data_IF_504781252954
#
_entry.id   IF_504781252954
#
_cell.length_a   1.000
_cell.length_b   1.000
_cell.length_c   1.000
_cell.angle_alpha   90.00
_cell.angle_beta   90.00
_cell.angle_gamma   90.00
#
_symmetry.space_group_name_H-M   'P 1'
#
loop_
_entity.id
_entity.type
_entity.pdbx_description
1 polymer ?
#
# COMPACT_ATOMS: atom_id res chain seq x y z
N UNK A 1 26.77 11.77 -17.78
CA UNK A 1 25.47 10.80 -16.82
C UNK A 1 24.35 10.91 -17.44
N UNK A 2 23.45 10.32 -17.56
CA UNK A 2 21.96 10.66 -17.72
C UNK A 2 21.55 11.13 -16.43
N UNK A 3 20.58 12.55 -16.27
CA UNK A 3 20.15 12.98 -15.54
C UNK A 3 18.46 12.60 -15.49
N UNK A 4 18.62 11.22 -14.22
CA UNK A 4 16.93 11.15 -14.13
C UNK A 4 16.45 12.12 -13.38
N UNK A 5 14.93 12.61 -13.78
CA UNK A 5 14.58 13.88 -13.48
C UNK A 5 13.43 13.03 -12.08
N UNK A 6 13.11 11.49 -11.99
CA UNK A 6 12.50 11.07 -10.79
C UNK A 6 12.91 9.81 -10.70
N UNK A 7 12.53 8.94 -9.98
CA UNK A 7 12.46 7.76 -9.40
C UNK A 7 11.53 6.76 -9.33
N UNK A 8 11.01 6.08 -10.52
CA UNK A 8 9.79 4.73 -10.13
C UNK A 8 10.21 3.26 -9.60
N UNK A 9 9.68 3.28 -8.00
CA UNK A 9 9.59 2.22 -7.35
C UNK A 9 8.72 1.34 -7.79
N UNK A 10 9.22 0.09 -7.92
CA UNK A 10 8.18 -1.05 -8.18
C UNK A 10 9.43 -2.31 -7.38
N UNK A 11 8.51 -3.13 -6.89
CA UNK A 11 8.88 -3.98 -6.39
C UNK A 11 9.21 -5.24 -7.06
N UNK A 12 10.47 -6.14 -6.76
CA UNK A 12 11.53 -6.61 -7.81
C UNK A 12 11.05 -7.84 -8.01
N UNK A 13 9.54 -8.27 -7.46
CA UNK A 13 8.73 -9.58 -8.48
C UNK A 13 8.61 -9.10 -9.15
N UNK A 14 7.39 -7.39 -9.11
CA UNK A 14 6.62 -7.59 -10.24
C UNK A 14 7.13 -6.95 -11.30
N UNK A 15 8.58 -6.63 -11.16
CA UNK A 15 9.89 -6.51 -12.18
C UNK A 15 9.71 -7.41 -13.30
N UNK A 16 9.68 -9.12 -12.69
CA UNK A 16 9.79 -10.08 -13.25
C UNK A 16 9.00 -10.37 -13.53
N UNK A 17 7.13 -10.01 -12.86
CA UNK A 17 6.21 -10.39 -13.88
C UNK A 17 6.03 -9.66 -15.31
N UNK A 18 6.33 -8.32 -15.11
CA UNK A 18 6.46 -7.49 -16.42
C UNK A 18 7.03 -7.67 -17.38
N UNK A 19 8.16 -8.14 -17.33
CA UNK A 19 9.79 -9.22 -18.17
C UNK A 19 8.77 -9.98 -18.72
N UNK A 20 8.09 -10.86 -17.96
CA UNK A 20 7.63 -12.74 -17.96
C UNK A 20 6.52 -12.01 -19.54
N UNK A 21 5.93 -10.60 -19.51
CA UNK A 21 4.73 -10.14 -20.31
C UNK A 21 5.44 -10.46 -21.57
N UNK A 22 6.91 -9.70 -21.84
CA UNK A 22 7.99 -9.59 -22.93
C UNK A 22 7.82 -10.72 -23.82
N UNK A 23 8.41 -10.32 -24.72
CA UNK A 23 8.45 -11.85 -25.62
C UNK A 23 7.83 -12.04 -26.96
N UNK A 24 6.13 -11.43 -26.61
CA UNK A 24 5.13 -12.46 -27.47
C UNK A 24 5.60 -11.24 -29.23
N UNK A 25 4.75 -11.12 -30.08
CA UNK A 25 4.90 -10.94 -31.08
C UNK A 25 3.90 -9.63 -31.29
N UNK A 26 3.01 -9.74 -30.19
CA UNK A 26 1.56 -9.11 -30.25
C UNK A 26 2.08 -8.03 -28.98
N UNK A 27 1.82 -6.79 -29.41
CA UNK A 27 2.25 -5.83 -28.58
C UNK A 27 1.28 -5.83 -26.90
N UNK A 28 1.50 -5.82 -26.15
CA UNK A 28 1.03 -6.30 -24.54
C UNK A 28 1.03 -4.73 -24.11
N UNK A 29 -0.40 -4.58 -23.12
CA UNK A 29 -0.37 -3.12 -22.07
C UNK A 29 -1.00 -3.46 -20.88
N UNK A 30 -0.97 -2.57 -19.88
CA UNK A 30 -1.87 -2.99 -18.60
C UNK A 30 -1.94 -1.77 -17.73
N UNK A 31 -2.83 -1.79 -17.26
CA UNK A 31 -2.82 -1.02 -15.99
C UNK A 31 -1.88 -0.77 -15.00
N UNK A 32 -1.77 0.11 -14.26
CA UNK A 32 -0.70 0.80 -12.99
C UNK A 32 -1.46 1.03 -12.32
N UNK A 33 -1.58 0.48 -10.48
CA UNK A 33 -2.01 0.82 -9.71
C UNK A 33 -1.07 0.74 -8.76
N UNK A 34 -1.35 2.22 -7.84
CA UNK A 34 -0.37 2.46 -6.91
C UNK A 34 -0.62 3.76 -6.56
N UNK A 35 0.66 4.60 -5.68
CA UNK A 35 0.67 5.91 -4.91
C UNK A 35 1.56 6.91 -5.06
N UNK A 36 1.39 8.03 -4.84
CA UNK A 36 2.86 9.13 -5.13
C UNK A 36 3.30 9.41 -4.03
N UNK A 37 4.98 9.07 -3.43
CA UNK A 37 5.61 9.80 -2.52
C UNK A 37 5.54 11.29 -2.66
N UNK A 38 5.46 12.02 -1.14
CA UNK A 38 5.92 13.13 -1.60
C UNK A 38 6.47 14.10 -1.85
N UNK A 39 7.81 12.94 -2.41
CA UNK A 39 8.54 14.06 -3.83
C UNK A 39 8.31 13.59 -4.79
N UNK A 40 6.72 13.39 -5.23
CA UNK A 40 6.29 13.31 -6.72
C UNK A 40 6.35 11.83 -7.43
N UNK A 41 7.45 11.08 -6.71
CA UNK A 41 8.05 9.79 -7.08
C UNK A 41 6.93 8.83 -6.96
N UNK A 42 6.48 7.95 -8.46
CA UNK A 42 5.34 7.29 -8.49
C UNK A 42 6.22 5.47 -7.57
N UNK A 43 4.82 5.15 -6.58
CA UNK A 43 5.13 3.97 -6.34
C UNK A 43 4.50 2.39 -6.98
N UNK A 44 4.38 1.75 -7.72
CA UNK A 44 3.42 1.09 -8.34
C UNK A 44 3.57 -0.65 -6.83
N UNK A 45 2.19 -0.53 -6.97
CA UNK A 45 1.84 -1.54 -5.57
C UNK A 45 1.09 -2.93 -6.81
N UNK A 46 0.22 -2.26 -7.86
CA UNK A 46 -0.21 -3.60 -8.75
C UNK A 46 -0.28 -3.40 -9.87
N UNK A 47 0.09 -4.37 -10.45
CA UNK A 47 0.05 -4.53 -12.06
C UNK A 47 -0.55 -5.28 -12.46
N UNK A 48 -1.63 -5.04 -13.40
CA UNK A 48 -2.77 -5.50 -14.23
C UNK A 48 -2.41 -6.43 -15.69
N UNK A 49 -2.03 -7.82 -15.45
CA UNK A 49 -1.84 -8.73 -16.58
C UNK A 49 -2.50 -8.04 -17.77
N UNK A 50 -1.52 -8.78 -18.79
CA UNK A 50 -1.84 -8.26 -20.31
C UNK A 50 -3.48 -9.00 -21.01
N UNK A 51 -3.28 -10.10 -19.94
CA UNK A 51 -4.61 -11.02 -20.29
C UNK A 51 -6.11 -10.55 -19.92
N UNK A 52 -5.83 -9.68 -18.84
CA UNK A 52 -6.87 -8.38 -18.76
C UNK A 52 -8.06 -8.18 -18.85
N UNK A 53 -9.04 -8.62 -19.36
CA UNK A 53 -9.98 -7.48 -20.23
C UNK A 53 -10.35 -6.40 -19.86
N UNK A 54 -9.67 -4.77 -20.29
CA UNK A 54 -10.08 -3.71 -19.69
C UNK A 54 -10.92 -3.32 -19.12
N UNK A 55 -12.29 -4.01 -19.33
CA UNK A 55 -13.52 -3.64 -18.65
C UNK A 55 -13.26 -4.29 -16.98
N UNK A 56 -12.77 -5.65 -17.39
CA UNK A 56 -12.16 -6.10 -15.46
C UNK A 56 -11.32 -4.97 -15.30
N UNK A 57 -10.25 -4.45 -15.55
CA UNK A 57 -9.42 -3.27 -15.00
C UNK A 57 -10.20 -2.36 -14.24
N UNK A 58 -11.13 -2.12 -14.69
CA UNK A 58 -12.18 -0.80 -14.11
C UNK A 58 -12.60 -1.44 -12.90
N UNK A 59 -13.16 -2.79 -12.95
CA UNK A 59 -13.62 -3.36 -11.54
C UNK A 59 -12.45 -3.57 -11.02
N UNK A 60 -11.40 -3.91 -10.86
CA UNK A 60 -10.09 -4.21 -10.55
C UNK A 60 -9.57 -2.57 -9.42
N UNK A 61 -9.68 -1.27 -10.65
CA UNK A 61 -9.59 -0.38 -10.09
C UNK A 61 -10.45 0.25 -8.78
N UNK A 62 -12.05 -0.13 -8.94
CA UNK A 62 -12.93 0.14 -7.56
C UNK A 62 -12.40 -0.45 -6.81
N UNK A 63 -12.58 -1.96 -6.84
CA UNK A 63 -12.03 -2.77 -5.46
C UNK A 63 -10.37 -2.20 -4.92
N UNK A 64 -9.69 -1.79 -5.60
CA UNK A 64 -8.24 -1.81 -5.34
C UNK A 64 -8.09 -0.20 -4.44
N UNK A 65 -9.13 0.78 -5.16
CA UNK A 65 -9.11 1.73 -4.26
C UNK A 65 -10.22 2.11 -3.06
N UNK A 66 -11.38 1.28 -3.17
CA UNK A 66 -12.09 1.50 -1.73
C UNK A 66 -11.33 0.30 -0.43
N UNK A 67 -10.47 -0.90 -1.02
CA UNK A 67 -10.12 -1.41 0.19
C UNK A 67 -8.68 -1.29 0.29
N UNK A 68 -7.93 -0.28 -0.69
CA UNK A 68 -6.38 -0.02 -0.04
C UNK A 68 -5.94 1.56 -0.53
N UNK A 69 -6.75 2.22 -1.41
CA UNK A 69 -6.45 3.29 -1.83
C UNK A 69 -5.17 3.42 -3.05
N UNK A 70 -5.39 2.31 -3.52
CA UNK A 70 -4.45 2.57 -4.48
C UNK A 70 -5.46 3.42 -5.99
N UNK A 71 -4.13 4.41 -6.68
CA UNK A 71 -4.61 4.66 -7.54
C UNK A 71 -4.36 4.45 -9.12
N UNK A 72 -5.01 4.56 -10.15
CA UNK A 72 -4.56 4.32 -11.47
C UNK A 72 -3.70 5.58 -11.74
N UNK A 73 -2.39 5.04 -11.55
CA UNK A 73 -1.02 5.94 -11.91
C UNK A 73 -0.44 5.89 -13.12
N UNK A 74 -0.74 4.92 -14.05
CA UNK A 74 0.08 5.02 -15.10
C UNK A 74 -0.27 3.21 -15.99
N UNK A 75 0.17 3.44 -17.03
CA UNK A 75 0.07 2.26 -17.89
C UNK A 75 1.63 1.39 -18.43
N UNK A 76 1.28 0.14 -18.18
CA UNK A 76 2.84 -0.28 -19.02
C UNK A 76 2.65 -0.77 -20.62
N UNK A 77 3.28 -1.00 -21.22
CA UNK A 77 3.40 -1.76 -22.33
C UNK A 77 4.54 -2.37 -22.97
N UNK A 78 4.93 -3.55 -23.81
CA UNK A 78 5.78 -4.26 -24.42
C UNK A 78 6.28 -3.22 -25.03
N UNK A 79 7.41 -3.53 -25.47
CA UNK A 79 8.08 -2.69 -26.63
C UNK A 79 9.34 -3.55 -26.54
N UNK A 80 9.39 -3.68 -28.29
CA UNK A 80 10.83 -4.40 -29.05
C UNK A 80 12.44 -4.11 -28.76
N UNK A 81 12.38 -2.93 -28.64
CA UNK A 81 13.36 -2.36 -28.17
C UNK A 81 13.38 -0.86 -27.60
N UNK A 82 13.76 -0.78 -26.58
CA UNK A 82 14.29 0.39 -25.29
C UNK A 82 15.19 1.40 -26.50
N UNK A 83 15.94 1.29 -27.48
CA UNK A 83 16.44 1.80 -28.41
C UNK A 83 16.34 2.80 -29.53
N UNK A 84 15.19 1.99 -30.16
CA UNK A 84 14.59 2.46 -31.37
C UNK A 84 13.26 2.47 -30.39
N UNK A 85 12.87 4.33 -30.37
CA UNK A 85 11.74 4.27 -30.11
C UNK A 85 10.86 6.23 -30.93
N UNK A 86 10.79 5.94 -32.01
CA UNK A 86 10.19 7.19 -32.63
C UNK A 86 8.47 7.25 -32.28
N UNK A 87 7.89 5.82 -31.74
CA UNK A 87 6.67 6.01 -31.18
C UNK A 87 5.88 6.97 -30.17
N UNK A 88 5.33 7.62 -30.38
CA UNK A 88 4.67 8.44 -29.54
C UNK A 88 4.01 8.42 -28.32
N UNK A 89 4.20 7.82 -26.94
CA UNK A 89 3.98 7.73 -25.75
C UNK A 89 2.56 8.33 -25.86
N UNK A 90 2.24 9.38 -26.00
CA UNK A 90 1.21 10.51 -25.89
C UNK A 90 -0.13 9.66 -26.03
N UNK A 91 -0.04 8.40 -27.12
CA UNK A 91 -0.99 7.16 -27.45
C UNK A 91 -2.20 6.63 -26.40
N UNK A 92 -0.87 6.34 -25.53
CA UNK A 92 -1.54 5.98 -23.86
C UNK A 92 -2.00 6.41 -23.10
N UNK A 93 -1.14 7.99 -22.81
CA UNK A 93 -2.28 8.73 -22.61
C UNK A 93 -3.66 9.77 -22.89
N UNK A 94 -3.98 9.52 -24.42
CA UNK A 94 -5.02 10.31 -25.47
C UNK A 94 -6.15 8.82 -25.31
N UNK A 95 -5.16 7.44 -25.04
CA UNK A 95 -6.39 6.17 -24.97
C UNK A 95 -6.95 5.92 -23.38
N UNK A 96 -6.13 6.69 -22.62
CA UNK A 96 -6.18 6.25 -21.10
C UNK A 96 -7.81 6.90 -21.22
N UNK A 97 -9.12 6.03 -20.74
CA UNK A 97 -10.19 6.08 -20.02
C UNK A 97 -10.27 6.50 -18.60
N UNK A 98 -9.04 6.87 -17.82
CA UNK A 98 -9.62 6.99 -16.37
C UNK A 98 -9.43 8.81 -16.08
N UNK A 99 -9.68 9.28 -17.71
CA UNK A 99 -10.09 11.12 -17.11
C UNK A 99 -8.60 11.71 -17.37
N UNK A 100 -8.85 13.25 -16.98
CA UNK A 100 -7.59 13.21 -17.51
C UNK A 100 -6.10 13.61 -16.06
N UNK A 101 -5.40 12.55 -16.15
CA UNK A 101 -4.16 12.54 -15.39
C UNK A 101 -3.81 13.50 -15.23
N UNK A 102 -3.20 14.30 -14.10
CA UNK A 102 -2.22 15.33 -13.78
C UNK A 102 -0.97 14.87 -13.95
N UNK A 103 -0.76 13.80 -13.55
CA UNK A 103 0.88 13.01 -13.39
C UNK A 103 0.06 11.06 -13.97
N UNK A 104 1.19 10.84 -14.89
CA UNK A 104 0.55 9.48 -15.78
C UNK A 104 2.11 9.11 -15.95
N UNK A 105 2.03 7.99 -15.43
CA UNK A 105 3.24 7.23 -15.51
C UNK A 105 2.90 5.86 -16.71
N UNK A 106 4.13 5.94 -17.52
CA UNK A 106 4.54 5.04 -18.45
C UNK A 106 5.45 4.20 -18.39
N UNK A 107 5.58 3.03 -18.41
CA UNK A 107 6.31 1.52 -17.83
C UNK A 107 7.05 1.22 -19.78
N UNK A 108 7.81 1.46 -20.43
CA UNK A 108 8.66 0.70 -21.53
C UNK A 108 9.07 -0.49 -20.64
N UNK A 109 8.47 -1.63 -20.95
CA UNK A 109 8.91 -3.12 -20.63
C UNK A 109 9.57 -3.70 -22.04
N UNK A 110 11.27 -4.01 -21.79
CA UNK A 110 11.72 -5.07 -22.71
C UNK A 110 12.22 -6.13 -22.00
N UNK A 111 12.23 -7.54 -22.37
CA UNK A 111 13.07 -8.71 -21.89
C UNK A 111 14.19 -8.13 -20.91
N UNK A 112 15.16 -7.06 -21.16
CA UNK A 112 16.04 -6.73 -20.55
C UNK A 112 16.33 -5.62 -19.49
N UNK A 113 15.03 -5.18 -19.48
CA UNK A 113 15.15 -3.54 -18.93
C UNK A 113 13.72 -3.12 -19.09
N UNK A 114 13.61 -2.05 -17.96
CA UNK A 114 12.09 -1.59 -17.53
C UNK A 114 12.49 0.27 -17.84
N UNK A 115 12.01 0.98 -18.31
CA UNK A 115 12.23 2.57 -18.81
C UNK A 115 10.40 3.17 -18.29
N UNK A 116 10.47 4.00 -17.17
CA UNK A 116 9.81 4.59 -16.63
C UNK A 116 9.64 6.23 -17.18
N UNK A 117 8.75 6.49 -17.58
CA UNK A 117 8.02 7.92 -17.97
C UNK A 117 6.98 8.25 -17.21
N UNK A 118 7.47 9.55 -16.78
CA UNK A 118 6.35 10.62 -16.58
C UNK A 118 5.77 11.76 -17.27
N UNK A 119 4.91 11.80 -17.51
CA UNK A 119 3.82 12.76 -17.92
C UNK A 119 2.96 13.50 -17.12
N UNK A 120 3.42 14.71 -17.28
CA UNK A 120 2.88 15.58 -16.46
C UNK A 120 1.67 17.30 -17.35
N UNK A 121 1.20 17.47 -17.14
CA UNK A 121 0.14 18.08 -18.22
C UNK A 121 -0.17 17.94 -19.38
N UNK A 122 0.44 16.42 -19.83
CA UNK A 122 -0.25 16.25 -20.98
C UNK A 122 0.54 16.43 -22.23
N UNK A 123 1.34 17.22 -22.13
CA UNK A 123 2.82 17.46 -23.34
C UNK A 123 3.76 17.23 -23.06
N UNK A 124 4.27 17.75 -21.23
CA UNK A 124 5.56 17.66 -21.00
C UNK A 124 5.96 15.91 -20.47
N UNK A 125 7.30 14.92 -21.07
CA UNK A 125 7.56 14.11 -19.93
C UNK A 125 8.81 14.05 -19.50
N UNK A 126 9.47 13.55 -19.27
CA UNK A 126 10.39 13.09 -18.49
C UNK A 126 11.08 11.75 -18.13
N UNK A 127 12.02 11.02 -18.63
CA UNK A 127 13.01 9.99 -18.58
C UNK A 127 12.62 10.11 -16.96
N UNK A 128 12.22 8.62 -16.09
CA UNK A 128 13.11 8.51 -14.57
C UNK A 128 13.87 7.03 -14.60
N UNK A 129 14.64 6.90 -13.34
CA UNK A 129 15.04 5.60 -13.14
C UNK A 129 13.68 4.94 -12.37
N UNK A 130 14.41 3.38 -12.89
CA UNK A 130 13.48 2.50 -11.98
C UNK A 130 14.48 1.94 -11.11
N UNK A 131 13.71 2.19 -9.60
CA UNK A 131 14.71 1.48 -8.78
C UNK A 131 13.05 0.13 -8.06
N UNK A 132 14.13 -1.20 -7.66
CA UNK A 132 13.14 -2.58 -7.33
C UNK A 132 13.06 -2.08 -5.58
N UNK A 133 12.22 -2.27 -5.42
CA UNK A 133 12.02 -2.54 -4.03
C UNK A 133 12.15 -3.77 -3.57
N UNK A 134 13.03 -4.31 -2.53
CA UNK A 134 13.52 -5.28 -1.90
C UNK A 134 12.34 -5.87 -1.44
N UNK A 135 12.00 -7.17 -1.24
CA UNK A 135 10.99 -7.70 -0.46
C UNK A 135 9.95 -8.27 -1.33
N UNK A 136 8.62 -9.05 -0.37
CA UNK A 136 7.36 -9.02 -1.10
C UNK A 136 6.76 -7.79 -1.00
N UNK A 137 5.98 -7.79 -2.57
CA UNK A 137 4.94 -6.76 -2.79
C UNK A 137 3.98 -7.36 -1.07
N UNK A 138 3.44 -6.63 -0.33
CA UNK A 138 2.38 -6.59 -0.05
C UNK A 138 0.91 -6.77 -0.48
N UNK A 139 0.68 -6.02 -1.68
CA UNK A 139 -0.76 -6.18 -2.74
C UNK A 139 -0.89 -7.08 -3.31
N UNK A 140 0.64 -7.90 -3.48
CA UNK A 140 0.32 -9.30 -3.99
C UNK A 140 0.00 -10.46 -3.46
N UNK A 141 -1.01 -10.31 -2.14
CA UNK A 141 -1.60 -11.11 -1.66
C UNK A 141 -2.76 -11.22 -2.48
N UNK A 142 -3.62 -12.67 -2.14
CA UNK A 142 -4.75 -13.28 -3.02
C UNK A 142 -6.48 -12.66 -2.15
N UNK A 143 -6.13 -12.17 -1.31
CA UNK A 143 -7.32 -10.99 -0.82
C UNK A 143 -7.19 -9.39 -1.22
N UNK A 144 -6.08 -9.19 -1.39
CA UNK A 144 -6.08 -7.55 -2.04
C UNK A 144 -6.18 -8.36 -4.08
N UNK A 145 -5.69 -9.07 -4.61
CA UNK A 145 -5.90 -9.22 -5.87
C UNK A 145 -7.39 -9.52 -6.24
N UNK A 146 -7.44 -8.12 -7.09
CA UNK A 146 -9.08 -8.17 -6.98
C UNK A 146 -9.49 -9.64 -8.37
N UNK A 147 -8.83 -10.65 -8.89
CA UNK A 147 -9.34 -11.31 -9.48
C UNK A 147 -9.20 -12.82 -8.58
N UNK A 148 -8.75 -12.97 -7.36
CA UNK A 148 -8.73 -14.23 -6.36
C UNK A 148 -9.98 -13.42 -5.21
N UNK A 149 -9.75 -12.05 -5.21
CA UNK A 149 -11.08 -11.90 -3.89
C UNK A 149 -12.59 -12.03 -4.01
N UNK A 150 -12.78 -13.42 -3.51
CA UNK A 150 -13.80 -13.41 -2.72
C UNK A 150 -14.57 -11.78 -1.86
N UNK A 151 -15.79 -11.37 -2.18
CA UNK A 151 -15.95 -9.99 -1.77
C UNK A 151 -16.17 -10.34 -0.65
N UNK A 152 -15.86 -11.11 0.44
CA UNK A 152 -15.97 -11.11 1.94
C UNK A 152 -14.91 -9.97 2.50
N UNK A 153 -13.92 -10.19 1.75
CA UNK A 153 -12.44 -9.53 2.62
C UNK A 153 -12.36 -8.20 1.87
N UNK A 154 -13.33 -7.48 1.42
CA UNK A 154 -13.34 -5.75 1.16
C UNK A 154 -13.07 -5.17 2.29
N UNK A 155 -11.90 -5.03 2.85
CA UNK A 155 -10.84 -4.01 4.15
C UNK A 155 -12.53 -3.10 4.39
N UNK A 156 -13.46 -2.84 4.56
CA UNK A 156 -14.02 -2.17 5.30
C UNK A 156 -13.69 -0.95 6.04
N UNK A 157 -12.42 -0.29 5.82
CA UNK A 157 -12.44 0.86 7.12
C UNK A 157 -13.86 1.39 7.29
N UNK A 158 -14.12 0.94 8.82
CA UNK A 158 -15.33 1.52 9.31
C UNK A 158 -15.54 2.92 9.35
N UNK A 159 -14.76 4.11 8.97
CA UNK A 159 -14.88 5.29 8.09
C UNK A 159 -15.74 5.35 7.04
N UNK A 160 -16.07 4.24 6.91
CA UNK A 160 -16.46 4.57 5.02
C UNK A 160 -18.32 3.98 4.87
N UNK A 161 -18.87 3.57 6.38
CA UNK A 161 -19.55 3.04 6.22
C UNK A 161 -20.72 3.80 5.72
N UNK A 162 -20.45 5.26 5.63
CA UNK A 162 -21.45 6.59 5.03
C UNK A 162 -21.63 6.76 3.09
N UNK A 163 -22.52 5.49 2.49
CA UNK A 163 -22.96 6.16 1.28
C UNK A 163 -21.93 5.16 0.40
N UNK A 164 -21.85 4.26 0.08
CA UNK A 164 -21.69 3.58 -1.57
C UNK A 164 -22.82 3.42 -2.35
N UNK A 165 -23.83 3.95 -3.04
CA UNK A 165 -24.62 4.28 -3.99
C UNK A 165 -24.04 3.95 -5.44
N UNK A 166 -24.46 2.91 -6.39
CA UNK A 166 -24.63 2.60 -7.17
C UNK A 166 -24.25 3.78 -8.62
N UNK A 167 -24.04 4.67 -7.81
CA UNK A 167 -23.74 5.82 -8.98
C UNK A 167 -21.94 6.25 -8.81
N UNK A 168 -21.47 5.71 -7.69
CA UNK A 168 -20.18 6.18 -7.03
C UNK A 168 -19.01 4.92 -8.17
N UNK A 169 -19.61 3.93 -8.73
CA UNK A 169 -18.62 3.38 -9.31
C UNK A 169 -17.37 3.44 -9.95
N UNK A 170 -16.62 4.99 -10.34
CA UNK A 170 -16.01 5.55 -10.67
C UNK A 170 -15.40 6.40 -10.12
N UNK A 171 -14.92 6.49 -8.90
CA UNK A 171 -14.43 7.24 -7.87
C UNK A 171 -12.85 7.16 -8.19
N UNK A 172 -12.37 6.14 -8.87
CA UNK A 172 -10.88 5.72 -9.42
C UNK A 172 -10.80 6.75 -10.27
N UNK A 173 -11.54 7.05 -11.19
CA UNK A 173 -11.64 7.96 -12.14
C UNK A 173 -11.75 9.50 -11.59
N UNK A 174 -11.94 9.95 -10.51
CA UNK A 174 -11.79 11.09 -9.38
C UNK A 174 -10.28 11.69 -10.11
N UNK A 175 -10.38 13.18 -10.68
CA UNK A 175 -8.51 13.39 -10.58
C UNK A 175 -7.82 13.22 -8.94
N UNK A 176 -6.89 12.63 -9.29
CA UNK A 176 -6.21 12.37 -8.29
C UNK A 176 -6.12 13.67 -7.10
N UNK A 177 -6.43 13.09 -6.01
CA UNK A 177 -6.17 14.13 -5.18
C UNK A 177 -4.65 14.99 -5.33
N UNK A 178 -4.85 16.11 -5.07
CA UNK A 178 -3.39 17.52 -5.25
C UNK A 178 -2.57 16.09 -4.67
N UNK A 179 -1.44 15.75 -5.14
CA UNK A 179 -0.50 14.59 -4.54
C UNK A 179 0.26 16.27 -3.52
N UNK A 180 -0.14 15.83 -2.21
CA UNK A 180 0.57 17.29 -1.30
C UNK A 180 2.03 16.76 -1.41
N UNK A 181 2.94 17.46 -2.29
CA UNK A 181 4.47 17.33 -2.54
C UNK A 181 5.14 17.77 -0.72
N UNK A 182 4.45 17.41 -0.02
CA UNK A 182 4.81 17.49 1.47
C UNK A 182 5.04 16.30 2.29
N UNK A 183 5.81 15.54 3.17
CA UNK A 183 5.70 14.38 4.10
C UNK A 183 4.20 14.62 4.80
N UNK A 184 3.90 13.48 5.11
CA UNK A 184 2.60 13.67 6.02
C UNK A 184 3.03 14.01 7.21
N UNK A 185 2.82 14.97 7.53
CA UNK A 185 3.17 16.19 9.13
C UNK A 185 2.71 14.98 10.07
N UNK A 186 3.36 14.33 10.99
CA UNK A 186 2.55 14.10 12.42
C UNK A 186 2.68 15.17 13.13
N UNK A 187 1.99 15.14 14.08
CA UNK A 187 2.30 15.78 15.05
C UNK A 187 3.28 15.13 15.98
N UNK A 188 4.28 16.47 16.13
CA UNK A 188 5.50 16.46 16.78
C UNK A 188 5.43 15.53 18.37
N UNK A 189 4.51 15.26 18.72
CA UNK A 189 4.14 14.98 20.20
C UNK A 189 3.81 13.58 20.07
N UNK A 190 4.03 12.88 18.40
CA UNK A 190 3.52 11.37 18.64
C UNK A 190 5.21 10.83 18.64
N UNK A 191 5.08 9.34 19.57
CA UNK A 191 6.20 8.69 19.95
C UNK A 191 6.67 8.07 18.72
N UNK A 192 6.54 8.09 17.92
CA UNK A 192 7.04 7.59 16.35
C UNK A 192 7.47 8.81 15.39
N UNK A 193 6.83 10.09 15.67
CA UNK A 193 7.15 11.05 15.16
C UNK A 193 8.54 11.23 14.27
N UNK A 194 9.17 11.38 14.99
CA UNK A 194 10.90 11.28 14.63
C UNK A 194 11.60 10.35 14.31
N UNK A 195 12.59 10.04 13.64
CA UNK A 195 13.03 8.90 13.00
C UNK A 195 14.10 7.87 14.29
N UNK A 196 14.36 8.11 15.06
CA UNK A 196 14.16 7.13 16.54
C UNK A 196 12.97 6.71 16.72
N UNK A 197 11.96 7.47 17.02
CA UNK A 197 10.54 6.96 17.20
C UNK A 197 10.23 5.90 16.46
N UNK A 198 10.37 6.21 14.94
CA UNK A 198 10.00 5.42 13.54
C UNK A 198 10.74 4.01 13.83
N UNK A 199 11.83 4.17 13.72
CA UNK A 199 12.88 3.05 14.03
C UNK A 199 12.48 1.73 15.54
N UNK A 200 12.04 2.10 16.49
CA UNK A 200 11.06 1.95 17.63
C UNK A 200 9.68 1.37 17.09
N UNK A 201 9.03 1.94 16.34
CA UNK A 201 7.60 1.30 15.62
C UNK A 201 7.69 0.42 15.09
N UNK A 202 9.12 0.16 14.24
CA UNK A 202 9.44 -0.49 12.99
C UNK A 202 9.64 -1.90 13.67
N UNK A 203 10.77 -1.75 15.13
CA UNK A 203 10.92 -2.94 15.87
C UNK A 203 9.60 -3.74 16.63
N UNK A 204 8.61 -2.35 17.14
CA UNK A 204 7.65 -2.55 17.45
C UNK A 204 6.79 -3.98 16.73
N UNK A 205 6.42 -3.61 15.50
CA UNK A 205 6.02 -4.35 14.84
C UNK A 205 6.46 -5.56 14.15
N UNK A 206 7.63 -5.77 14.05
CA UNK A 206 8.13 -6.96 14.15
C UNK A 206 8.32 -7.94 15.47
N UNK A 207 8.08 -7.75 16.56
CA UNK A 207 7.90 -8.12 17.74
C UNK A 207 6.24 -8.73 17.90
N UNK A 208 5.64 -7.83 17.27
CA UNK A 208 4.14 -8.33 17.41
C UNK A 208 4.00 -9.20 15.84
N UNK A 209 4.58 -9.33 15.05
CA UNK A 209 4.57 -10.36 14.11
C UNK A 209 4.84 -11.74 14.46
N UNK A 210 5.84 -11.82 15.48
CA UNK A 210 6.40 -13.05 15.90
C UNK A 210 5.16 -13.78 16.40
N UNK A 211 4.28 -12.98 17.15
CA UNK A 211 3.16 -14.02 17.72
C UNK A 211 1.74 -13.58 17.45
N UNK A 212 2.22 -13.62 16.11
CA UNK A 212 0.81 -13.29 14.76
C UNK A 212 0.67 -15.01 14.07
N UNK A 213 -0.61 -15.13 13.91
CA UNK A 213 -1.03 -16.43 13.11
C UNK A 213 -0.29 -15.65 11.82
N UNK A 214 0.37 -16.65 10.93
CA UNK A 214 1.25 -16.40 9.98
C UNK A 214 1.78 -14.87 10.04
N UNK A 215 2.28 -14.58 10.63
CA UNK A 215 3.34 -13.08 10.94
C UNK A 215 2.00 -12.15 10.50
N UNK A 216 0.62 -12.32 10.62
CA UNK A 216 -0.38 -11.19 10.10
C UNK A 216 -0.52 -10.28 10.94
N UNK A 217 0.16 -8.64 11.15
CA UNK A 217 -0.36 -7.68 11.87
C UNK A 217 -0.72 -6.30 10.67
N UNK A 218 -1.91 -6.04 11.19
CA UNK A 218 -2.70 -4.98 10.93
C UNK A 218 -2.51 -3.65 11.54
N UNK A 219 -1.74 -2.85 10.97
CA UNK A 219 -1.49 -1.68 11.76
C UNK A 219 -2.49 -0.62 11.13
N UNK A 220 -2.99 0.33 12.19
CA UNK A 220 -3.71 1.40 11.43
C UNK A 220 -3.35 3.06 12.59
N UNK A 221 -3.37 3.98 11.65
CA UNK A 221 -3.75 5.75 12.77
C UNK A 221 -5.10 6.07 12.82
N UNK A 222 -5.40 6.39 13.71
CA UNK A 222 -6.45 7.31 13.89
C UNK A 222 -6.08 8.60 13.34
N UNK A 223 -7.16 9.07 12.39
CA UNK A 223 -6.77 10.60 11.37
C UNK A 223 -6.83 11.90 12.13
N UNK A 224 -7.59 11.92 13.36
CA UNK A 224 -7.67 12.58 14.86
C UNK A 224 -6.90 13.07 15.72
N UNK A 225 -6.51 11.89 16.20
CA UNK A 225 -5.07 11.67 17.03
C UNK A 225 -3.69 11.63 16.63
N UNK A 226 -3.73 10.65 15.47
CA UNK A 226 -2.21 10.03 15.21
C UNK A 226 -1.73 9.05 15.88
N UNK A 227 -2.91 8.42 17.21
CA UNK A 227 -2.50 7.23 17.74
C UNK A 227 -2.67 5.73 16.86
N UNK A 228 -1.71 5.18 17.01
CA UNK A 228 -1.36 3.98 16.29
C UNK A 228 -2.05 2.61 17.12
N UNK A 229 -2.47 1.73 16.41
CA UNK A 229 -3.25 0.75 16.52
C UNK A 229 -2.92 -0.35 15.92
N UNK A 230 -2.52 -1.44 16.59
CA UNK A 230 -1.98 -2.84 15.96
C UNK A 230 -3.11 -3.88 16.28
N UNK A 231 -3.83 -4.77 15.24
CA UNK A 231 -4.26 -5.73 15.28
C UNK A 231 -3.85 -6.88 14.77
N UNK A 232 -4.38 -8.05 15.27
CA UNK A 232 -3.87 -9.21 15.15
C UNK A 232 -4.80 -10.57 15.60
N UNK A 233 -4.43 -11.46 15.40
CA UNK A 233 -4.88 -12.77 15.34
C UNK A 233 -3.79 -13.69 16.50
N UNK A 234 -3.81 -14.42 17.44
CA UNK A 234 -2.77 -15.23 18.05
C UNK A 234 -2.16 -16.26 17.37
N UNK A 235 -1.47 -16.89 17.81
CA UNK A 235 -0.36 -17.95 16.77
C UNK A 235 -1.56 -19.23 16.37
N UNK A 236 -2.15 -19.20 17.43
CA UNK A 236 -3.66 -20.90 17.71
C UNK A 236 -4.61 -20.16 16.22
N UNK A 237 -4.97 -18.86 16.17
CA UNK A 237 -6.28 -18.31 15.61
C UNK A 237 -6.90 -17.97 16.54
N UNK A 238 -6.94 -18.15 17.57
CA UNK A 238 -8.10 -18.29 18.69
C UNK A 238 -8.26 -16.93 19.12
N UNK A 239 -7.62 -16.29 19.64
CA UNK A 239 -7.73 -15.02 20.02
C UNK A 239 -7.61 -13.99 19.70
N UNK A 240 -8.16 -12.52 19.27
CA UNK A 240 -8.13 -11.60 18.32
C UNK A 240 -7.55 -10.85 19.48
N UNK A 241 -6.78 -9.98 19.44
CA UNK A 241 -5.72 -8.81 20.06
C UNK A 241 -5.97 -7.15 18.99
N UNK A 242 -6.12 -6.49 19.88
CA UNK A 242 -5.97 -5.14 19.94
C UNK A 242 -4.89 -4.77 20.43
N UNK A 243 -4.10 -3.90 20.08
CA UNK A 243 -3.05 -2.86 21.13
C UNK A 243 -3.29 -1.54 20.24
N UNK A 244 -3.91 -0.89 21.39
CA UNK A 244 -3.54 0.78 21.24
C UNK A 244 -3.07 1.47 22.14
N UNK A 245 -2.05 2.62 21.27
CA UNK A 245 -1.38 3.04 21.47
C UNK A 245 -0.91 4.55 21.80
N UNK A 246 -1.21 5.29 22.93
CA UNK A 246 -1.00 6.56 23.10
C UNK A 246 0.17 7.36 22.57
N UNK A 247 -0.24 8.77 21.77
CA UNK A 247 0.84 9.34 21.77
C UNK A 247 2.02 9.68 22.44
N UNK A 248 2.10 9.72 23.57
CA UNK A 248 3.47 9.72 24.28
C UNK A 248 3.93 8.56 25.22
N UNK A 249 3.41 7.33 24.50
CA UNK A 249 3.91 5.85 24.98
C UNK A 249 5.49 5.82 24.96
N UNK A 250 6.49 5.45 25.94
CA UNK A 250 5.21 4.44 26.86
C UNK A 250 4.80 5.21 27.89
N UNK A 251 5.17 6.30 28.29
CA UNK A 251 5.35 6.89 29.40
C UNK A 251 3.93 6.86 29.83
N UNK A 252 2.29 6.92 28.80
CA UNK A 252 1.32 6.62 28.71
C UNK A 252 1.81 5.16 28.75
N UNK A 253 0.98 4.20 29.29
CA UNK A 253 1.01 3.16 29.02
C UNK A 253 -0.15 2.32 27.81
N UNK A 254 0.33 1.03 26.80
CA UNK A 254 -0.57 1.13 25.81
C UNK A 254 -2.16 0.41 26.21
N UNK A 255 -2.97 -0.24 25.83
CA UNK A 255 -4.31 -0.63 25.94
C UNK A 255 -3.92 -1.62 25.10
N UNK A 256 -4.59 -3.41 25.80
CA UNK A 256 -4.10 -4.44 25.14
C UNK A 256 -5.84 -4.69 25.36
N UNK A 257 -6.40 -4.97 24.10
CA UNK A 257 -7.86 -5.84 23.83
C UNK A 257 -7.89 -6.63 23.67
N UNK A 258 -8.21 -7.89 24.41
CA UNK A 258 -8.53 -9.00 24.07
C UNK A 258 -10.26 -9.34 23.87
N UNK A 259 -10.22 -10.05 22.16
CA UNK A 259 -11.32 -10.34 21.40
C UNK A 259 -12.47 -9.14 21.56
N UNK A 260 -11.86 -7.72 21.14
CA UNK A 260 -12.46 -6.76 20.92
C UNK A 260 -14.34 -6.53 19.76
N UNK A 261 -13.83 -7.88 19.48
CA UNK A 261 -15.05 -7.86 18.15
C UNK A 261 -16.20 -8.95 19.12
N UNK A 262 -15.83 -9.58 20.31
CA UNK A 262 -17.15 -10.08 21.05
C UNK A 262 -17.35 -9.40 22.14
N UNK A 263 -18.07 -8.64 22.14
CA UNK A 263 -18.67 -7.89 23.70
C UNK A 263 -18.51 -8.31 24.77
N UNK A 264 -19.24 -9.77 25.09
CA UNK A 264 -19.30 -10.57 26.13
C UNK A 264 -17.91 -11.20 26.46
N UNK A 265 -17.18 -11.20 25.58
CA UNK A 265 -15.69 -11.58 26.02
C UNK A 265 -14.30 -10.48 25.69
N UNK A 266 -14.64 -9.47 25.06
CA UNK A 266 -14.00 -8.17 25.31
C UNK A 266 -12.93 -7.61 26.57
N UNK A 267 -11.72 -8.13 26.97
CA UNK A 267 -11.03 -7.40 27.91
C UNK A 267 -10.14 -6.45 27.40
N UNK A 268 -10.46 -5.18 28.25
CA UNK A 268 -9.32 -4.21 27.89
C UNK A 268 -8.39 -4.27 29.08
N UNK A 269 -6.73 -4.33 29.09
CA UNK A 269 -6.37 -4.29 29.69
C UNK A 269 -5.08 -3.11 29.53
N UNK A 270 -5.35 -1.85 30.49
CA UNK A 270 -4.29 -0.78 30.48
C UNK A 270 -3.02 -1.37 30.96
N UNK A 271 -1.91 -1.61 30.19
CA UNK A 271 -0.41 -1.25 30.43
C UNK A 271 0.01 -0.28 31.34
N UNK A 272 0.97 -1.09 32.60
CA UNK A 272 1.55 0.04 33.12
C UNK A 272 2.67 1.21 32.48
N UNK A 273 3.27 2.32 32.78
CA UNK A 273 4.10 3.03 32.55
C UNK A 273 5.36 2.59 32.35
N UNK A 274 6.41 2.89 31.38
CA UNK A 274 7.61 2.63 30.69
C UNK A 274 8.59 3.80 30.65
N UNK A 275 9.83 3.46 31.41
CA UNK A 275 10.77 4.65 30.49
C UNK A 275 11.24 4.12 29.15
N UNK A 276 10.88 2.45 28.86
CA UNK A 276 11.62 2.18 27.48
C UNK A 276 10.29 1.54 26.62
N UNK A 277 10.47 1.95 25.34
CA UNK A 277 9.43 1.05 24.68
C UNK A 277 9.46 -0.07 24.21
N UNK A 278 10.90 -1.15 24.06
CA UNK A 278 11.36 -2.05 24.11
C UNK A 278 10.52 -3.19 25.06
N UNK A 279 11.06 -2.45 26.35
CA UNK A 279 10.13 -3.29 27.70
C UNK A 279 8.89 -3.01 27.62
N UNK A 280 8.49 -2.10 27.53
CA UNK A 280 6.71 -1.65 27.32
C UNK A 280 6.01 -3.15 26.03
N UNK A 281 7.03 -3.01 25.39
CA UNK A 281 6.54 -4.22 24.02
C UNK A 281 6.64 -5.50 24.68
N UNK A 282 7.70 -5.86 25.21
CA UNK A 282 8.45 -7.03 25.75
C UNK A 282 7.20 -7.55 27.12
N UNK A 283 6.84 -6.86 27.44
CA UNK A 283 5.96 -6.88 28.81
C UNK A 283 4.59 -7.47 28.33
N UNK A 284 3.90 -6.42 26.99
CA UNK A 284 2.60 -6.86 26.20
C UNK A 284 2.80 -8.17 25.90
N UNK A 285 3.86 -8.15 25.33
CA UNK A 285 3.74 -9.74 24.35
C UNK A 285 3.81 -11.28 25.39
N UNK A 286 4.39 -10.96 26.52
CA UNK A 286 4.70 -11.76 27.72
C UNK A 286 3.33 -12.31 28.05
N UNK A 287 2.47 -10.82 28.04
CA UNK A 287 0.77 -10.98 28.53
C UNK A 287 -0.09 -11.98 27.46
N UNK A 288 0.18 -11.55 26.65
CA UNK A 288 -0.57 -12.02 25.40
C UNK A 288 -0.32 -13.07 25.52
N UNK A 289 0.92 -13.98 25.14
CA UNK A 289 1.51 -14.71 25.12
C UNK A 289 1.02 -16.13 26.40
N UNK A 290 1.32 -15.40 27.36
CA UNK A 290 0.25 -16.32 28.64
C UNK A 290 -1.33 -16.28 28.99
N UNK A 291 -1.86 -15.32 28.16
CA UNK A 291 -3.38 -15.10 27.99
C UNK A 291 -3.29 -16.14 26.74
N UNK A 292 -2.69 -16.31 25.52
CA UNK A 292 -2.78 -17.57 24.64
C UNK A 292 -2.93 -18.86 24.76
N UNK A 293 -1.83 -19.19 25.45
CA UNK A 293 -1.99 -20.26 26.45
C UNK A 293 -2.80 -20.93 27.21
N UNK A 294 -3.93 -20.27 27.67
CA UNK A 294 -5.06 -20.25 28.34
C UNK A 294 -6.27 -20.19 27.90
#
# INVERSE_FOLDING_TARGET
MAEFTFTAYVFQEDVRKLKSETGSAVPKSGSLFGQWTSTGNPVVHYIVPSAVYRADSERYGTKLWDGYRLCHIGEWRSVRSLKRQTEDRRHLLSNFKGGNPKRFLVLDVDVTDVKPYLFEGGTQWRSGKLESLEGENPFNRSDVDPQQSTGQHIHQSSHHQGQSTAAQGRDWLRPQPHPQLQPADTRNSQWYSDPKGNEKLGKALEEFKKIAYQNQVEMSRDINTQDISMAFKDQNAIKRWQVHFPFNFPRMGAVLIENPHLPSMCKKLQQPTYTNENQAVKNMISHIKRSSFL
#
